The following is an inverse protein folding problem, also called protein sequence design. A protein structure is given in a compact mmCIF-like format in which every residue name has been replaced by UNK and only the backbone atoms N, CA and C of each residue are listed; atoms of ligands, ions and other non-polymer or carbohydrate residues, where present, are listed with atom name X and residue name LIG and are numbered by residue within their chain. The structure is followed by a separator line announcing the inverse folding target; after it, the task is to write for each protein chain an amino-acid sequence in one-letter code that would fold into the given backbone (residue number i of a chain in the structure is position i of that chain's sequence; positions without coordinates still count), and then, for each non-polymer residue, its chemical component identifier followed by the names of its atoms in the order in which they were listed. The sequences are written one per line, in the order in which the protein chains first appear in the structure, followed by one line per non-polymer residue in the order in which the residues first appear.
data_IF_722530248847
#
_entry.id   IF_722530248847
#
_cell.length_a   1.000
_cell.length_b   1.000
_cell.length_c   1.000
_cell.angle_alpha   90.00
_cell.angle_beta   90.00
_cell.angle_gamma   90.00
#
_symmetry.space_group_name_H-M   'P 1'
#
loop_
_entity.id
_entity.type
_entity.pdbx_description
1 polymer ?
#
# COMPACT_ATOMS: atom_id res chain seq x y z
N UNK A 1 7.64 10.41 -15.00
CA UNK A 1 6.31 10.69 -14.74
C UNK A 1 6.53 12.24 -14.30
N UNK A 2 6.46 13.11 -14.85
CA UNK A 2 6.10 14.56 -14.25
C UNK A 2 4.51 14.26 -13.56
N UNK A 3 4.69 14.40 -12.17
CA UNK A 3 3.36 14.60 -10.79
C UNK A 3 3.24 15.59 -11.85
N UNK A 4 1.76 15.66 -11.53
CA UNK A 4 0.78 16.68 -11.71
C UNK A 4 -0.05 17.29 -10.88
N UNK A 5 0.27 16.63 -9.37
CA UNK A 5 -0.49 17.26 -7.92
C UNK A 5 -0.08 18.53 -7.93
N UNK A 6 -1.53 19.34 -7.69
CA UNK A 6 -1.26 20.83 -7.37
C UNK A 6 -1.70 21.03 -5.76
N UNK A 7 -0.98 21.64 -5.29
CA UNK A 7 -1.69 21.54 -3.95
C UNK A 7 -1.38 23.55 -3.77
N UNK A 8 -3.26 23.59 -3.16
CA UNK A 8 -3.43 25.45 -2.91
C UNK A 8 -3.65 25.59 -1.34
N UNK A 9 -2.95 26.59 -1.00
CA UNK A 9 -2.57 26.97 0.07
C UNK A 9 -3.73 28.24 0.70
N UNK A 10 -4.81 27.88 1.19
CA UNK A 10 -6.43 29.03 1.34
C UNK A 10 -6.65 29.22 -0.28
N UNK A 11 -6.97 28.11 -0.56
CA UNK A 11 -7.70 28.85 -2.06
C UNK A 11 -8.95 29.67 -2.38
N UNK A 12 -9.52 30.38 -2.80
CA UNK A 12 -10.05 31.22 -2.85
C UNK A 12 -11.62 30.43 -3.52
N UNK A 13 -12.23 29.63 -2.76
CA UNK A 13 -13.37 29.16 -3.35
C UNK A 13 -14.24 28.80 -2.48
N UNK A 14 -15.19 28.81 -2.70
CA UNK A 14 -16.82 28.92 -1.90
C UNK A 14 -16.38 27.51 -0.63
N UNK A 15 -15.94 26.16 -1.18
CA UNK A 15 -16.10 25.29 -0.45
C UNK A 15 -14.94 24.88 0.30
N UNK A 16 -13.92 26.19 0.27
CA UNK A 16 -12.93 26.35 0.82
C UNK A 16 -12.79 26.66 1.98
N UNK A 17 -14.04 28.25 2.09
CA UNK A 17 -14.62 28.99 2.99
C UNK A 17 -15.57 28.03 3.92
N UNK A 18 -16.55 27.49 3.35
CA UNK A 18 -17.07 26.89 3.93
C UNK A 18 -16.38 25.68 5.05
N UNK A 19 -15.63 25.10 4.67
CA UNK A 19 -14.83 23.93 5.42
C UNK A 19 -14.14 24.76 6.34
N UNK A 20 -13.55 25.99 6.14
CA UNK A 20 -12.65 27.42 7.46
C UNK A 20 -13.74 27.21 7.94
N UNK A 21 -14.93 27.92 7.90
CA UNK A 21 -15.82 28.50 9.02
C UNK A 21 -16.47 27.39 9.92
N UNK A 22 -16.53 26.26 9.08
CA UNK A 22 -16.83 24.65 9.52
C UNK A 22 -16.08 24.50 10.91
N UNK A 23 -14.96 24.51 10.63
CA UNK A 23 -13.90 23.94 11.19
C UNK A 23 -13.59 25.29 12.61
N UNK A 24 -13.61 25.99 12.23
CA UNK A 24 -13.51 27.32 13.73
C UNK A 24 -14.62 27.25 14.73
N UNK A 25 -15.92 26.86 14.26
CA UNK A 25 -16.88 26.84 14.56
C UNK A 25 -17.13 25.58 16.22
N UNK A 26 -16.84 24.33 15.14
CA UNK A 26 -17.17 23.10 15.74
C UNK A 26 -16.18 22.01 15.59
N UNK A 27 -15.12 22.16 14.25
CA UNK A 27 -14.42 20.79 13.31
C UNK A 27 -13.42 20.79 14.15
N UNK A 28 -12.59 22.05 15.14
CA UNK A 28 -11.44 21.97 15.90
C UNK A 28 -11.74 21.14 17.07
N UNK A 29 -12.39 20.68 17.36
CA UNK A 29 -13.53 19.92 18.90
C UNK A 29 -13.61 18.77 18.38
N UNK A 30 -13.82 18.35 16.95
CA UNK A 30 -13.94 16.77 16.71
C UNK A 30 -13.18 16.03 16.66
N UNK A 31 -13.00 14.80 17.59
CA UNK A 31 -12.24 13.31 17.33
C UNK A 31 -11.98 13.35 15.59
N UNK A 32 -9.87 13.23 15.35
CA UNK A 32 -10.49 12.23 14.18
C UNK A 32 -10.10 10.85 14.28
N UNK A 33 -11.03 9.96 12.84
CA UNK A 33 -10.75 8.46 12.68
C UNK A 33 -9.68 8.43 12.29
N UNK A 34 -8.89 7.54 12.47
CA UNK A 34 -7.51 6.86 12.32
C UNK A 34 -7.56 6.02 11.16
N UNK A 35 -7.17 6.61 9.50
CA UNK A 35 -7.30 5.49 8.44
C UNK A 35 -6.55 4.62 8.16
N UNK A 36 -5.60 4.47 8.97
CA UNK A 36 -4.74 3.51 9.13
C UNK A 36 -5.21 2.33 9.45
N UNK A 37 -6.07 2.10 9.94
CA UNK A 37 -6.54 0.51 10.58
C UNK A 37 -7.96 -0.11 9.55
N UNK A 38 -8.50 0.35 8.82
CA UNK A 38 -9.62 -0.02 8.26
C UNK A 38 -9.25 -0.64 6.71
N UNK A 39 -7.90 -0.89 6.68
CA UNK A 39 -7.44 -1.64 5.06
C UNK A 39 -6.96 -3.11 5.94
N UNK A 40 -7.88 -4.39 6.46
CA UNK A 40 -7.44 -5.11 7.12
C UNK A 40 -8.13 -6.25 5.41
N UNK A 41 -8.04 -5.47 5.14
CA UNK A 41 -8.04 -6.40 3.48
C UNK A 41 -7.78 -5.07 2.04
N UNK A 42 -6.63 -6.07 1.65
CA UNK A 42 -5.88 -4.69 0.27
C UNK A 42 -5.57 -3.69 0.23
N UNK A 43 -5.14 -2.92 1.68
CA UNK A 43 -4.56 -2.01 1.98
C UNK A 43 -2.79 -1.74 1.28
N UNK A 44 -2.09 -3.09 0.77
CA UNK A 44 -1.00 -3.10 0.78
C UNK A 44 -1.20 -2.42 -0.91
N UNK A 45 -0.20 -1.20 -1.08
CA UNK A 45 -0.39 -0.75 -2.08
C UNK A 45 -0.10 -1.53 -3.15
N UNK A 46 -0.56 -2.12 -3.81
CA UNK A 46 -0.20 -2.88 -5.37
C UNK A 46 1.31 -2.59 -6.01
N UNK A 47 2.43 -3.18 -5.42
CA UNK A 47 3.48 -2.60 -5.66
C UNK A 47 4.22 -3.99 -6.93
N UNK A 48 3.29 -3.33 -7.89
CA UNK A 48 4.27 -4.09 -9.01
C UNK A 48 5.27 -3.97 -9.51
N UNK A 49 5.70 -4.91 -9.95
CA UNK A 49 7.34 -4.99 -10.39
C UNK A 49 7.74 -5.98 -11.53
N UNK A 50 8.37 -5.54 -12.22
CA UNK A 50 8.75 -6.48 -13.50
C UNK A 50 10.17 -7.51 -12.67
N UNK A 51 10.19 -8.64 -13.31
CA UNK A 51 11.36 -9.68 -12.84
C UNK A 51 12.60 -8.94 -12.95
N UNK A 52 13.33 -8.17 -13.62
CA UNK A 52 14.21 -7.33 -13.70
C UNK A 52 13.85 -7.08 -12.42
N UNK A 53 13.55 -5.88 -12.01
CA UNK A 53 13.27 -4.80 -11.58
C UNK A 53 13.91 -5.59 -9.61
N UNK A 54 13.23 -6.74 -9.55
CA UNK A 54 13.19 -7.76 -8.59
C UNK A 54 14.93 -7.61 -7.99
N UNK A 55 15.81 -7.87 -9.25
CA UNK A 55 16.98 -8.17 -9.28
C UNK A 55 17.86 -6.75 -9.33
N UNK A 56 17.70 -5.97 -9.84
CA UNK A 56 18.07 -4.09 -10.22
C UNK A 56 18.06 -3.81 -8.28
N UNK A 57 16.82 -3.82 -7.96
CA UNK A 57 16.61 -3.04 -6.24
C UNK A 57 16.75 -4.03 -5.67
N UNK A 58 17.51 -4.75 -5.66
CA UNK A 58 17.73 -5.69 -4.60
C UNK A 58 17.42 -6.37 -3.81
N UNK A 59 15.63 -6.80 -4.14
CA UNK A 59 14.45 -7.08 -2.74
C UNK A 59 14.98 -8.07 -2.52
N UNK A 60 14.40 -8.08 -1.15
CA UNK A 60 14.34 -9.39 -0.19
C UNK A 60 15.72 -9.59 0.37
N UNK A 61 17.17 -9.14 -0.24
CA UNK A 61 18.17 -8.93 0.59
C UNK A 61 18.20 -8.14 1.83
N UNK A 62 17.40 -7.71 2.18
CA UNK A 62 17.35 -6.80 3.67
C UNK A 62 16.75 -7.40 4.64
N UNK A 63 17.19 -7.34 5.90
CA UNK A 63 16.55 -7.83 7.03
C UNK A 63 15.04 -7.72 7.14
N UNK A 64 14.70 -7.09 6.73
CA UNK A 64 12.97 -6.79 6.40
C UNK A 64 12.36 -7.09 5.33
N UNK A 65 11.25 -8.42 5.07
CA UNK A 65 10.99 -8.69 3.90
C UNK A 65 10.19 -7.42 2.97
N UNK A 66 10.64 -7.32 1.51
CA UNK A 66 9.49 -6.86 0.72
C UNK A 66 8.58 -7.70 0.23
N UNK A 67 7.50 -6.48 -0.01
CA UNK A 67 6.01 -7.51 -0.04
C UNK A 67 6.13 -6.84 -1.90
N UNK A 68 5.68 -7.61 -3.20
CA UNK A 68 5.48 -6.93 -4.34
C UNK A 68 4.51 -7.45 -4.92
N UNK A 69 3.81 -7.93 -6.13
CA UNK A 69 3.15 -8.41 -6.90
C UNK A 69 3.86 -8.23 -8.09
N UNK A 70 3.71 -9.65 -8.56
CA UNK A 70 3.95 -9.87 -10.00
C UNK A 70 3.43 -10.45 -10.89
N UNK A 71 2.88 -10.23 -12.37
CA UNK A 71 2.12 -10.73 -13.17
C UNK A 71 3.18 -11.82 -13.81
N UNK A 72 3.08 -12.88 -14.10
CA UNK A 72 4.09 -13.71 -15.04
C UNK A 72 3.56 -14.64 -15.59
N UNK A 73 4.25 -15.73 -16.50
CA UNK A 73 3.53 -16.72 -16.64
C UNK A 73 4.34 -17.50 -16.03
N UNK A 74 3.92 -19.01 -15.40
CA UNK A 74 4.32 -20.21 -14.93
C UNK A 74 5.24 -21.03 -16.50
N UNK A 75 6.39 -20.74 -16.77
CA UNK A 75 7.31 -22.19 -17.54
C UNK A 75 7.81 -22.97 -17.20
N UNK A 76 8.11 -23.64 -15.91
CA UNK A 76 8.87 -24.57 -15.23
C UNK A 76 8.36 -24.67 -14.04
N UNK A 77 8.11 -25.63 -13.56
CA UNK A 77 7.80 -26.29 -12.41
C UNK A 77 8.48 -27.71 -12.12
N UNK A 78 8.98 -27.39 -10.66
CA UNK A 78 10.34 -28.60 -10.63
C UNK A 78 9.37 -29.41 -9.52
N UNK A 79 9.74 -30.73 -9.97
CA UNK A 79 8.46 -31.47 -9.07
C UNK A 79 9.76 -33.14 -8.18
N UNK A 80 10.72 -32.04 -8.20
CA UNK A 80 11.84 -33.38 -7.14
C UNK A 80 11.46 -31.97 -5.43
N UNK A 81 10.73 -32.88 -5.03
CA UNK A 81 11.04 -32.79 -3.52
C UNK A 81 10.05 -31.77 -3.26
N UNK A 82 9.27 -31.47 -4.57
CA UNK A 82 7.67 -30.20 -3.96
C UNK A 82 6.74 -30.47 -3.03
N UNK A 83 6.54 -31.47 -2.25
CA UNK A 83 6.21 -31.47 -0.83
C UNK A 83 6.56 -32.41 -0.11
N UNK A 84 6.60 -32.03 1.33
CA UNK A 84 6.87 -32.73 2.57
C UNK A 84 5.89 -33.12 3.30
N UNK A 85 6.41 -34.61 3.98
CA UNK A 85 4.73 -34.82 5.36
C UNK A 85 4.82 -33.74 5.96
N UNK A 86 3.84 -32.90 6.32
CA UNK A 86 3.39 -32.10 7.61
C UNK A 86 2.48 -32.62 8.66
N UNK A 87 3.09 -32.47 9.42
CA UNK A 87 1.70 -32.59 11.02
C UNK A 87 0.23 -31.89 10.51
N UNK A 88 -0.52 -32.82 10.60
CA UNK A 88 -1.82 -31.78 10.48
C UNK A 88 -2.21 -31.09 11.36
N UNK A 89 -1.10 -30.85 12.51
CA UNK A 89 -1.74 -30.53 13.72
C UNK A 89 -0.53 -29.56 14.37
N UNK A 90 0.08 -28.23 13.43
CA UNK A 90 0.64 -27.14 14.48
C UNK A 90 0.07 -25.61 14.05
N UNK A 91 -0.67 -24.91 15.28
CA UNK A 91 -1.05 -23.64 15.53
C UNK A 91 0.02 -22.97 15.89
#
# INVERSE_FOLDING_TARGET
SISRDQLFIDPDFVEAQKLKDWFEREGKSVPSISISREFSGTGRVDVRKAISQIKDEKLGTSEKPDWITVSATIIYMKFDNFCYTACPIMN
#
